data_IF_624790733637
#
_entry.id   IF_624790733637
#
_cell.length_a   1.000
_cell.length_b   1.000
_cell.length_c   1.000
_cell.angle_alpha   90.00
_cell.angle_beta   90.00
_cell.angle_gamma   90.00
#
_symmetry.space_group_name_H-M   'P 1'
#
loop_
_entity.id
_entity.type
_entity.pdbx_description
1 polymer ?
#
# COMPACT_ATOMS: atom_id res chain seq x y z
N UNK A 1 -3.64 7.00 -26.52
CA UNK A 1 -2.43 6.46 -26.26
C UNK A 1 -1.63 5.21 -27.54
N UNK A 2 -3.34 4.43 -27.84
CA UNK A 2 -3.13 3.61 -29.04
C UNK A 2 -2.74 4.05 -30.44
N UNK A 3 -3.24 5.26 -30.90
CA UNK A 3 -2.64 6.14 -32.05
C UNK A 3 -1.13 6.42 -32.25
N UNK A 4 -0.64 6.59 -30.77
CA UNK A 4 0.98 6.54 -30.72
C UNK A 4 1.45 5.44 -30.54
N UNK A 5 1.38 4.68 -30.31
CA UNK A 5 2.04 3.09 -29.70
C UNK A 5 1.78 3.42 -31.61
N UNK A 6 0.81 3.20 -32.25
CA UNK A 6 0.59 2.38 -33.77
C UNK A 6 1.53 3.57 -34.89
N UNK A 7 1.96 4.81 -34.11
CA UNK A 7 2.86 5.57 -35.52
C UNK A 7 4.41 5.33 -34.96
N UNK A 8 4.68 4.75 -33.27
CA UNK A 8 5.88 4.41 -32.86
C UNK A 8 6.25 2.92 -33.74
N UNK A 9 5.48 1.83 -33.74
CA UNK A 9 5.68 1.06 -34.37
C UNK A 9 5.61 0.81 -35.70
N UNK A 10 5.35 1.75 -36.12
CA UNK A 10 5.08 2.14 -37.97
C UNK A 10 6.90 2.86 -38.28
N UNK A 11 6.99 3.59 -37.76
CA UNK A 11 8.50 4.47 -37.41
C UNK A 11 9.58 3.48 -37.28
N UNK A 12 9.50 2.55 -36.12
CA UNK A 12 10.11 1.55 -36.37
C UNK A 12 10.45 0.35 -37.31
N UNK A 13 9.23 0.24 -37.72
CA UNK A 13 9.08 -1.32 -39.16
C UNK A 13 10.05 -0.85 -40.12
N UNK A 14 9.48 0.84 -40.48
CA UNK A 14 10.09 1.70 -41.64
C UNK A 14 11.57 1.52 -41.18
N UNK A 15 12.33 1.89 -39.85
CA UNK A 15 13.40 1.78 -39.86
C UNK A 15 14.36 0.34 -39.84
N UNK A 16 13.45 -0.46 -39.41
CA UNK A 16 13.92 -1.98 -39.89
C UNK A 16 14.07 -2.38 -41.13
N UNK A 17 12.85 -2.04 -41.99
CA UNK A 17 12.80 -2.15 -43.69
C UNK A 17 13.96 -1.64 -44.74
N UNK A 18 14.24 -0.45 -43.66
CA UNK A 18 14.86 0.18 -44.78
C UNK A 18 16.37 0.62 -44.16
N UNK A 19 16.79 -0.42 -42.99
CA UNK A 19 17.99 -0.29 -42.37
C UNK A 19 19.26 -0.13 -43.56
N UNK A 20 19.20 -1.06 -44.34
CA UNK A 20 20.39 -1.61 -45.57
C UNK A 20 20.83 -0.08 -46.61
N UNK A 21 19.75 0.97 -46.14
CA UNK A 21 19.75 1.91 -47.07
C UNK A 21 20.87 3.19 -46.09
N UNK A 22 22.36 3.51 -46.44
CA UNK A 22 22.72 3.99 -45.11
C UNK A 22 22.53 5.86 -45.10
N UNK A 23 21.73 6.02 -46.51
CA UNK A 23 21.67 7.75 -46.49
C UNK A 23 20.00 8.25 -45.72
N UNK A 24 19.37 7.14 -45.67
CA UNK A 24 17.87 7.42 -45.24
C UNK A 24 17.12 7.23 -43.39
N UNK A 25 17.74 8.08 -42.56
CA UNK A 25 17.28 8.29 -41.25
C UNK A 25 15.66 8.26 -41.36
N UNK A 26 14.77 7.52 -41.27
CA UNK A 26 13.36 7.74 -41.40
C UNK A 26 12.84 8.36 -39.97
N UNK A 27 13.47 7.86 -39.27
CA UNK A 27 13.16 8.21 -37.30
C UNK A 27 14.79 8.78 -37.08
N UNK A 28 14.46 10.30 -36.28
CA UNK A 28 15.21 10.73 -35.54
C UNK A 28 15.43 10.24 -33.91
N UNK A 29 16.38 9.50 -33.97
CA UNK A 29 16.33 8.55 -32.85
C UNK A 29 16.10 9.83 -31.34
N UNK A 30 16.36 10.89 -31.41
CA UNK A 30 15.68 11.75 -30.62
C UNK A 30 14.04 11.44 -30.25
N UNK A 31 13.16 11.52 -31.40
CA UNK A 31 11.92 11.23 -31.21
C UNK A 31 11.50 10.35 -31.41
N UNK A 32 12.15 9.06 -31.28
CA UNK A 32 11.95 7.94 -31.11
C UNK A 32 12.06 7.55 -29.57
N UNK A 33 13.41 7.98 -28.88
CA UNK A 33 13.40 8.10 -27.48
C UNK A 33 12.01 8.75 -26.31
N UNK A 34 11.71 10.15 -27.41
CA UNK A 34 11.18 11.19 -26.44
C UNK A 34 10.00 10.23 -26.90
N UNK A 35 8.80 9.59 -27.28
CA UNK A 35 8.27 8.84 -28.15
C UNK A 35 7.66 8.13 -26.95
N UNK A 36 9.27 6.85 -26.86
CA UNK A 36 9.07 6.12 -26.13
C UNK A 36 9.07 6.12 -24.31
N UNK A 37 9.72 7.46 -23.92
CA UNK A 37 9.19 8.39 -22.83
C UNK A 37 7.99 8.68 -22.42
N UNK A 38 7.82 9.11 -22.98
CA UNK A 38 6.33 9.75 -23.22
C UNK A 38 5.37 8.28 -22.48
N UNK A 39 5.37 7.56 -23.94
CA UNK A 39 4.57 6.45 -23.32
C UNK A 39 4.67 5.70 -22.21
N UNK A 40 5.75 5.31 -21.94
CA UNK A 40 6.34 4.80 -20.26
C UNK A 40 5.66 5.95 -19.80
N UNK A 41 5.57 7.12 -19.49
CA UNK A 41 4.78 7.89 -18.34
C UNK A 41 3.55 7.88 -18.67
N UNK A 42 2.99 7.93 -19.68
CA UNK A 42 1.49 7.58 -19.65
C UNK A 42 1.12 6.49 -19.30
N UNK A 43 1.46 5.29 -19.72
CA UNK A 43 1.55 3.75 -18.86
C UNK A 43 1.68 3.90 -17.27
N UNK A 44 2.87 4.35 -16.92
CA UNK A 44 2.80 4.42 -15.55
C UNK A 44 1.79 5.28 -14.54
N UNK A 45 1.67 6.10 -15.31
CA UNK A 45 0.83 7.24 -14.74
C UNK A 45 -0.93 6.15 -14.78
N UNK A 46 -1.19 5.88 -15.68
CA UNK A 46 -2.17 4.30 -16.30
C UNK A 46 -2.10 3.59 -15.02
N UNK A 47 -1.00 3.05 -14.70
CA UNK A 47 -1.58 1.89 -13.67
C UNK A 47 -1.24 2.40 -12.28
N UNK A 48 -0.36 3.56 -12.45
CA UNK A 48 -0.90 4.14 -11.05
C UNK A 48 -2.40 4.20 -10.20
N UNK A 49 -3.27 4.61 -11.64
CA UNK A 49 -4.70 5.11 -11.37
C UNK A 49 -5.29 3.89 -11.05
N UNK A 50 -5.11 2.86 -11.19
CA UNK A 50 -5.48 1.21 -11.00
C UNK A 50 -5.31 1.18 -9.46
N UNK A 51 -4.49 1.40 -8.60
CA UNK A 51 -4.29 1.56 -7.16
C UNK A 51 -5.05 2.55 -6.79
N UNK A 52 -5.55 3.75 -7.26
CA UNK A 52 -6.36 4.35 -7.00
C UNK A 52 -7.96 4.68 -7.14
N UNK A 53 -7.95 3.75 -8.55
CA UNK A 53 -9.94 3.09 -8.89
C UNK A 53 -10.31 1.71 -7.81
N UNK A 54 -9.28 0.95 -7.64
CA UNK A 54 -9.42 -0.18 -6.51
C UNK A 54 -9.35 0.47 -5.28
N UNK A 55 -8.83 1.15 -4.89
CA UNK A 55 -8.70 1.99 -2.97
C UNK A 55 -10.67 2.72 -3.31
N UNK A 56 -10.90 3.18 -4.22
CA UNK A 56 -12.44 3.41 -4.32
C UNK A 56 -13.06 2.96 -4.38
N UNK A 57 -13.26 2.16 -5.07
CA UNK A 57 -13.58 1.23 -5.33
C UNK A 57 -14.60 -0.32 -4.14
N UNK A 58 -13.14 -0.78 -3.67
CA UNK A 58 -13.03 -2.01 -3.09
C UNK A 58 -12.51 -1.41 -1.16
N UNK A 59 -12.03 0.01 -1.56
CA UNK A 59 -11.06 -0.04 -0.15
C UNK A 59 -10.12 0.28 0.12
N UNK A 60 -9.48 0.99 0.76
CA UNK A 60 -7.58 1.20 0.85
C UNK A 60 -7.19 -0.24 1.61
N UNK A 61 -6.41 -1.26 0.98
CA UNK A 61 -5.95 -2.16 1.81
C UNK A 61 -5.15 -1.75 2.64
N UNK A 62 -5.44 -2.58 4.36
CA UNK A 62 -5.06 -2.14 5.72
C UNK A 62 -4.39 -3.06 5.99
N UNK A 63 -2.99 -3.29 6.28
CA UNK A 63 -2.59 -4.55 7.00
C UNK A 63 -1.88 -4.29 8.26
N UNK A 64 -2.58 -4.90 9.77
CA UNK A 64 -1.75 -4.74 10.74
C UNK A 64 -0.86 -6.21 11.37
N UNK A 65 0.07 -5.50 11.69
CA UNK A 65 1.26 -6.15 11.69
C UNK A 65 1.88 -5.75 12.96
N UNK A 66 2.37 -7.08 13.43
CA UNK A 66 3.13 -7.05 14.90
C UNK A 66 2.79 -8.38 15.92
N UNK A 67 3.94 -8.47 16.75
CA UNK A 67 3.71 -10.09 17.33
C UNK A 67 2.30 -10.10 17.95
N UNK A 68 2.22 -11.33 18.89
CA UNK A 68 1.06 -11.69 19.66
C UNK A 68 1.41 -10.81 20.71
N UNK A 69 -0.20 -10.85 21.18
CA UNK A 69 -1.02 -9.74 22.49
C UNK A 69 0.31 -8.24 21.97
N UNK A 70 0.51 -7.66 21.04
CA UNK A 70 0.84 -6.23 20.90
C UNK A 70 -0.35 -5.51 20.45
N UNK A 71 -1.44 -6.20 20.81
CA UNK A 71 -2.96 -5.33 20.70
C UNK A 71 -3.84 -5.00 19.44
N UNK A 72 -3.76 -6.11 18.35
CA UNK A 72 -4.04 -6.08 17.17
C UNK A 72 -5.66 -6.06 17.19
N UNK A 73 -6.10 -7.03 17.69
CA UNK A 73 -7.46 -7.16 17.81
C UNK A 73 -8.12 -6.69 18.68
N UNK A 74 -7.33 -5.88 19.34
CA UNK A 74 -7.37 -4.85 20.18
C UNK A 74 -8.33 -3.08 19.65
N UNK A 75 -6.72 -3.20 18.29
CA UNK A 75 -7.14 -2.05 17.59
C UNK A 75 -7.84 -2.41 16.69
N UNK A 76 -8.33 -3.22 15.99
CA UNK A 76 -9.12 -3.31 15.19
C UNK A 76 -10.40 -3.31 15.61
N UNK A 77 -10.90 -4.15 16.75
CA UNK A 77 -12.28 -4.10 17.42
C UNK A 77 -12.52 -2.45 17.72
N UNK A 78 -11.40 -1.48 18.23
CA UNK A 78 -11.79 0.22 18.72
C UNK A 78 -12.23 0.87 17.26
N UNK A 79 -11.16 0.26 15.68
CA UNK A 79 -11.96 1.01 14.54
C UNK A 79 -13.22 0.40 14.40
N UNK A 80 -13.33 -0.84 14.29
CA UNK A 80 -14.86 -1.17 14.08
C UNK A 80 -16.18 -0.65 14.91
N UNK A 81 -15.86 -0.91 16.81
CA UNK A 81 -16.87 -0.28 17.24
C UNK A 81 -17.21 1.11 17.37
N UNK A 82 -16.74 1.96 16.32
CA UNK A 82 -16.79 3.20 16.15
C UNK A 82 -18.04 3.13 15.47
N UNK A 83 -19.21 3.96 15.42
CA UNK A 83 -20.57 3.73 14.15
C UNK A 83 -20.26 4.05 12.84
N UNK A 84 -19.02 3.45 12.38
CA UNK A 84 -18.71 4.02 11.16
C UNK A 84 -18.33 2.46 9.95
N UNK A 85 -18.53 1.79 11.38
CA UNK A 85 -18.78 0.51 9.92
C UNK A 85 -19.68 0.05 9.47
N UNK A 86 -19.45 0.69 8.15
CA UNK A 86 -20.55 0.28 7.24
C UNK A 86 -20.48 -1.37 6.80
N UNK A 87 -21.48 -1.85 7.89
CA UNK A 87 -21.66 -3.81 7.42
C UNK A 87 -22.26 -3.67 5.81
N UNK A 88 -21.60 -3.94 4.78
CA UNK A 88 -21.98 -4.16 3.09
C UNK A 88 -22.68 -5.60 3.20
N UNK A 89 -24.25 -5.36 3.02
CA UNK A 89 -24.47 -6.25 3.01
C UNK A 89 -24.41 -6.92 1.52
N UNK A 90 -23.50 -7.16 0.93
CA UNK A 90 -23.06 -7.68 -0.22
C UNK A 90 -23.13 -8.86 -0.19
N UNK A 91 -24.64 -9.56 -0.02
CA UNK A 91 -24.61 -11.21 0.15
C UNK A 91 -23.95 -11.48 -1.27
N UNK A 92 -22.97 -12.28 -1.70
CA UNK A 92 -22.44 -12.53 -3.43
C UNK A 92 -21.02 -13.50 -3.13
N UNK A 93 -21.32 -14.96 -3.22
CA UNK A 93 -20.71 -15.53 -3.12
C UNK A 93 -19.11 -16.11 -2.92
N UNK A 94 -19.24 -17.35 -1.71
CA UNK A 94 -17.65 -18.19 -1.92
C UNK A 94 -16.35 -17.85 -0.77
N UNK A 95 -16.68 -18.69 0.48
CA UNK A 95 -15.80 -18.63 1.43
C UNK A 95 -14.31 -18.15 0.84
N UNK A 96 -14.34 -16.88 0.99
CA UNK A 96 -13.37 -16.34 0.98
C UNK A 96 -13.45 -15.39 2.03
N UNK A 97 -12.16 -15.30 2.48
CA UNK A 97 -11.68 -14.02 3.92
C UNK A 97 -12.35 -12.97 4.26
N UNK A 98 -12.89 -12.84 5.80
CA UNK A 98 -13.50 -12.07 6.11
C UNK A 98 -12.70 -11.02 6.03
N UNK A 99 -13.08 -9.82 5.48
CA UNK A 99 -11.96 -8.72 5.40
C UNK A 99 -13.63 -7.79 5.79
N UNK A 100 -12.75 -7.24 7.25
CA UNK A 100 -13.59 -6.28 7.87
C UNK A 100 -12.96 -4.76 6.98
N UNK A 101 -14.05 -4.04 6.92
CA UNK A 101 -14.37 -2.47 6.45
C UNK A 101 -14.66 -1.35 7.29
N UNK A 102 -14.11 -0.09 7.09
CA UNK A 102 -14.54 0.84 7.63
C UNK A 102 -14.44 1.88 7.00
N UNK A 103 -15.47 2.90 7.08
CA UNK A 103 -15.43 4.23 6.54
C UNK A 103 -15.07 5.84 7.50
N UNK A 104 -13.84 6.08 7.21
CA UNK A 104 -13.45 7.15 7.57
C UNK A 104 -13.55 8.66 6.97
N UNK A 105 -13.76 9.62 7.00
CA UNK A 105 -14.20 10.27 6.46
C UNK A 105 -15.01 10.37 4.72
N UNK A 106 -15.08 9.53 4.46
CA UNK A 106 -15.62 9.02 3.05
C UNK A 106 -14.78 8.22 2.41
N UNK A 107 -13.61 8.33 3.12
CA UNK A 107 -12.85 7.28 2.56
C UNK A 107 -12.67 5.67 3.22
N UNK A 108 -13.08 4.48 2.18
CA UNK A 108 -13.35 3.47 2.56
C UNK A 108 -11.83 2.91 2.90
N UNK A 109 -11.53 1.98 4.14
CA UNK A 109 -10.34 1.49 4.67
C UNK A 109 -10.95 -0.60 5.11
N UNK A 110 -10.08 -1.15 3.97
CA UNK A 110 -10.30 -2.56 4.01
C UNK A 110 -9.26 -3.08 4.88
N UNK A 111 -9.22 -4.15 5.98
CA UNK A 111 -7.95 -4.78 6.46
C UNK A 111 -8.12 -6.06 6.28
N UNK A 112 -7.28 -6.32 5.84
CA UNK A 112 -6.49 -7.47 5.22
C UNK A 112 -6.00 -8.27 6.22
N UNK A 113 -7.31 -9.93 5.98
CA UNK A 113 -6.89 -10.89 6.81
C UNK A 113 -7.23 -10.86 8.45
N UNK A 114 -8.43 -10.25 8.62
CA UNK A 114 -8.81 -9.94 10.00
C UNK A 114 -9.26 -11.21 10.45
N UNK A 115 -9.58 -12.55 10.29
CA UNK A 115 -9.39 -13.85 10.64
C UNK A 115 -8.30 -14.36 11.50
N UNK A 116 -7.19 -13.97 11.03
CA UNK A 116 -6.40 -14.75 11.88
C UNK A 116 -5.89 -12.98 13.21
N UNK A 117 -6.14 -12.04 12.60
CA UNK A 117 -6.39 -11.38 14.21
C UNK A 117 -7.18 -11.69 15.46
N UNK A 118 -8.11 -12.34 14.72
CA UNK A 118 -9.10 -12.55 15.96
C UNK A 118 -9.38 -13.87 16.38
N UNK A 119 -9.03 -14.95 16.05
CA UNK A 119 -8.04 -16.29 16.66
C UNK A 119 -6.94 -16.43 16.90
N UNK A 120 -6.47 -15.43 18.39
CA UNK A 120 -5.32 -15.49 19.03
C UNK A 120 -5.82 -16.89 19.85
N UNK A 121 -5.35 -17.34 19.25
CA UNK A 121 -5.29 -19.14 20.58
C UNK A 121 -3.79 -19.80 20.02
N UNK A 122 -2.33 -19.43 20.26
CA UNK A 122 -1.25 -20.10 20.57
C UNK A 122 -1.19 -21.38 19.79
N UNK A 123 -0.68 -21.31 18.64
CA UNK A 123 -0.27 -22.13 17.87
C UNK A 123 0.28 -21.88 16.55
N UNK A 124 1.82 -21.77 16.42
CA UNK A 124 1.99 -21.60 14.88
C UNK A 124 2.62 -20.26 14.27
N UNK A 125 3.90 -20.28 15.55
CA UNK A 125 5.02 -19.05 15.27
C UNK A 125 5.36 -19.25 14.01
N UNK A 126 5.73 -20.05 13.59
CA UNK A 126 6.63 -20.40 11.84
C UNK A 126 5.54 -20.09 10.47
N UNK A 127 4.55 -20.38 10.54
CA UNK A 127 3.41 -20.36 9.66
C UNK A 127 2.98 -18.82 9.41
N UNK A 128 3.15 -17.97 10.41
CA UNK A 128 3.09 -16.64 11.11
C UNK A 128 4.07 -15.86 10.06
N UNK A 129 4.76 -16.00 10.09
CA UNK A 129 5.85 -14.78 9.14
C UNK A 129 5.45 -14.65 7.80
N UNK A 130 5.41 -15.66 7.44
CA UNK A 130 5.09 -15.60 5.40
C UNK A 130 3.65 -15.67 5.22
N UNK A 131 2.77 -15.60 6.03
CA UNK A 131 1.26 -14.71 6.04
C UNK A 131 1.59 -13.07 6.50
N UNK A 132 2.66 -12.61 7.46
CA UNK A 132 2.48 -11.42 7.39
C UNK A 132 3.09 -10.89 6.66
N UNK A 133 4.10 -11.56 5.98
CA UNK A 133 4.73 -10.63 4.73
C UNK A 133 3.71 -10.62 3.15
N UNK A 134 3.06 -11.60 3.16
CA UNK A 134 2.21 -11.82 2.24
C UNK A 134 1.16 -10.64 2.33
N UNK A 135 0.36 -10.28 3.54
CA UNK A 135 -0.24 -9.56 3.64
C UNK A 135 -0.01 -8.04 3.37
N UNK A 136 1.68 -7.66 3.93
CA UNK A 136 2.28 -6.44 3.65
C UNK A 136 2.48 -6.60 2.07
N UNK A 137 2.51 -6.92 1.72
CA UNK A 137 2.76 -7.16 0.24
C UNK A 137 1.41 -6.90 -0.55
N UNK A 138 0.07 -6.97 -0.18
CA UNK A 138 -1.35 -6.53 -0.16
C UNK A 138 -1.54 -5.37 0.18
N UNK A 139 -1.40 -5.06 1.09
CA UNK A 139 -1.13 -3.85 1.88
C UNK A 139 -1.09 -2.57 1.11
N UNK A 140 -1.66 -1.47 0.60
CA UNK A 140 -1.11 0.09 0.47
C UNK A 140 -0.73 0.78 2.07
N UNK A 141 -1.42 1.02 3.13
CA UNK A 141 -0.90 1.35 4.68
C UNK A 141 -0.90 -0.02 5.22
N UNK A 142 0.35 0.06 5.79
CA UNK A 142 1.20 -0.81 6.83
C UNK A 142 0.69 -0.22 8.43
N UNK A 143 -0.02 -0.74 9.43
CA UNK A 143 0.34 -0.28 10.41
C UNK A 143 1.20 -1.26 11.20
N UNK A 144 2.27 -0.88 11.39
CA UNK A 144 3.28 -1.81 12.54
C UNK A 144 2.76 -1.70 14.27
N UNK A 145 2.62 -2.55 14.76
CA UNK A 145 1.96 -2.49 16.19
C UNK A 145 3.07 -2.84 16.97
N UNK A 146 3.82 -1.83 17.90
CA UNK A 146 4.87 -2.54 19.05
C UNK A 146 3.99 -2.40 20.06
N UNK A 147 4.60 -3.37 21.13
CA UNK A 147 4.22 -3.44 22.75
C UNK A 147 5.33 -2.00 23.37
N UNK A 148 4.58 -0.89 23.49
CA UNK A 148 5.50 0.24 24.04
C UNK A 148 6.65 -0.06 24.98
N UNK A 149 6.13 -1.30 25.97
CA UNK A 149 6.79 -1.82 27.04
C UNK A 149 8.03 -2.17 27.04
N UNK A 150 8.40 -2.74 25.63
CA UNK A 150 9.14 -3.17 25.01
C UNK A 150 9.81 -2.94 23.32
N UNK A 151 9.37 -1.66 23.25
CA UNK A 151 9.92 -1.24 21.92
C UNK A 151 11.15 -1.13 21.12
N UNK A 152 11.71 -0.71 21.62
CA UNK A 152 13.16 -0.31 21.31
C UNK A 152 13.55 -2.16 20.92
N UNK A 153 13.70 -3.41 22.46
CA UNK A 153 13.99 -4.31 21.49
C UNK A 153 13.67 -5.00 20.42
N UNK A 154 11.84 -4.70 20.09
CA UNK A 154 11.33 -5.40 19.37
C UNK A 154 11.56 -5.04 18.06
N UNK A 155 11.36 -3.67 17.81
CA UNK A 155 11.68 -3.11 16.65
C UNK A 155 13.07 -3.32 16.03
N UNK A 156 14.21 -3.40 17.07
CA UNK A 156 15.38 -3.79 16.24
C UNK A 156 15.63 -5.27 16.01
N UNK A 157 15.04 -6.19 16.70
CA UNK A 157 14.59 -8.01 16.36
C UNK A 157 14.06 -8.02 14.75
N UNK A 158 12.81 -6.96 14.59
CA UNK A 158 12.05 -7.23 13.39
C UNK A 158 12.50 -6.51 12.54
N UNK A 159 13.24 -5.31 12.28
CA UNK A 159 13.60 -4.48 11.70
C UNK A 159 13.76 -4.97 9.97
N UNK A 160 14.96 -5.59 10.02
CA UNK A 160 15.46 -6.28 9.18
C UNK A 160 14.36 -6.93 8.54
N UNK A 161 13.16 -7.71 8.56
CA UNK A 161 12.73 -8.66 7.96
C UNK A 161 11.32 -8.05 7.64
N UNK A 162 10.82 -6.83 8.40
CA UNK A 162 10.03 -5.84 7.97
C UNK A 162 10.44 -4.74 7.13
N UNK A 163 10.99 -4.10 6.97
CA UNK A 163 11.54 -2.57 6.31
C UNK A 163 11.37 -3.02 5.08
N UNK A 164 12.02 -3.76 4.62
CA UNK A 164 11.98 -4.20 3.28
C UNK A 164 10.72 -4.48 2.46
N UNK A 165 9.83 -5.22 2.85
CA UNK A 165 8.76 -5.25 2.54
C UNK A 165 7.55 -3.92 2.56
N UNK A 166 8.14 -2.68 2.84
CA UNK A 166 7.61 -1.41 3.12
C UNK A 166 8.07 -0.77 2.00
N UNK A 167 9.03 -0.87 1.29
CA UNK A 167 9.15 -0.02 0.03
C UNK A 167 8.39 0.21 -0.55
N UNK A 168 8.01 1.68 -1.11
CA UNK A 168 6.83 2.31 -1.51
C UNK A 168 5.40 1.83 -1.04
N UNK A 169 5.15 1.94 0.22
CA UNK A 169 4.22 1.57 0.86
C UNK A 169 3.77 2.84 1.90
N UNK A 170 2.92 2.86 2.85
CA UNK A 170 2.95 3.80 3.52
C UNK A 170 2.74 3.30 4.97
N UNK A 171 4.24 3.59 5.66
CA UNK A 171 3.87 3.16 6.72
C UNK A 171 3.77 3.42 8.36
N UNK A 172 2.70 3.26 9.23
CA UNK A 172 2.84 4.14 10.51
C UNK A 172 3.09 3.57 11.91
N UNK A 173 3.95 3.17 12.50
CA UNK A 173 4.80 2.51 13.66
C UNK A 173 3.73 3.20 14.51
N UNK A 174 3.28 2.27 15.39
CA UNK A 174 2.13 2.14 16.25
C UNK A 174 2.69 1.81 17.65
N UNK A 175 2.51 2.79 19.07
CA UNK A 175 3.44 2.40 19.72
C UNK A 175 2.44 1.84 20.96
N UNK A 176 1.80 0.75 20.80
CA UNK A 176 0.69 0.54 22.19
C UNK A 176 0.73 0.45 23.27
N UNK A 177 -0.42 -0.03 24.11
CA UNK A 177 -0.22 0.41 25.69
C UNK A 177 0.40 1.42 26.36
N UNK A 178 0.52 2.44 25.38
CA UNK A 178 0.87 4.30 26.12
C UNK A 178 0.59 4.20 27.47
N UNK A 179 -0.68 4.19 27.89
CA UNK A 179 -0.56 3.99 28.99
C UNK A 179 -0.26 3.74 30.00
N UNK A 180 0.60 2.62 29.90
CA UNK A 180 1.39 2.13 30.99
C UNK A 180 2.95 2.56 31.20
N UNK A 181 3.08 3.60 30.42
CA UNK A 181 4.00 4.55 30.15
C UNK A 181 3.91 6.07 30.80
N UNK A 182 5.37 6.37 31.81
CA UNK A 182 5.62 7.32 32.20
C UNK A 182 5.69 8.65 31.22
N UNK A 183 5.61 9.68 31.21
CA UNK A 183 5.76 10.75 30.37
C UNK A 183 7.40 10.97 29.88
N UNK A 184 8.54 10.32 30.68
CA UNK A 184 9.64 10.46 30.09
C UNK A 184 9.98 9.63 29.80
N UNK A 185 9.18 8.35 29.60
CA UNK A 185 9.65 7.23 28.73
C UNK A 185 9.15 7.36 27.44
N UNK A 186 7.65 7.87 27.30
CA UNK A 186 7.23 8.36 25.98
C UNK A 186 8.34 9.13 25.13
N UNK A 187 8.78 10.35 26.03
CA UNK A 187 10.06 10.94 25.08
C UNK A 187 11.24 10.41 24.73
N UNK A 188 12.04 9.24 25.62
CA UNK A 188 12.99 8.84 25.33
C UNK A 188 12.93 7.76 24.14
N UNK A 189 11.73 7.45 24.50
CA UNK A 189 11.16 6.34 22.94
C UNK A 189 11.40 6.97 21.75
N UNK A 190 10.80 8.43 21.67
CA UNK A 190 10.23 9.55 20.65
C UNK A 190 11.96 10.07 20.47
N UNK A 191 12.79 10.11 21.18
CA UNK A 191 13.92 10.57 20.94
C UNK A 191 14.94 9.12 20.18
N UNK A 192 15.06 8.14 20.71
CA UNK A 192 15.24 6.67 19.63
C UNK A 192 14.95 6.93 18.61
N UNK A 193 13.38 6.79 18.05
CA UNK A 193 13.18 6.59 17.01
C UNK A 193 12.63 7.86 16.05
N UNK A 194 13.80 9.21 16.36
CA UNK A 194 13.63 10.51 15.92
C UNK A 194 13.96 10.65 14.28
N UNK A 195 14.95 9.67 13.75
CA UNK A 195 15.70 9.76 13.07
C UNK A 195 15.26 9.07 11.75
N UNK A 196 13.68 8.25 12.15
CA UNK A 196 13.09 7.22 11.17
C UNK A 196 12.44 8.23 10.41
N UNK A 197 12.03 8.84 9.19
CA UNK A 197 11.39 9.19 8.36
C UNK A 197 9.85 8.68 7.91
N UNK A 198 9.43 7.57 9.14
CA UNK A 198 8.02 7.19 9.46
C UNK A 198 7.23 7.67 9.94
N UNK A 199 5.93 7.65 9.97
CA UNK A 199 5.07 8.24 10.97
C UNK A 199 4.89 6.88 12.04
N UNK A 200 4.70 7.86 13.14
CA UNK A 200 4.48 7.09 14.35
C UNK A 200 3.47 7.87 15.62
N UNK A 201 3.09 6.65 16.42
CA UNK A 201 2.22 7.21 17.01
C UNK A 201 1.82 6.61 18.41
N UNK A 202 1.58 6.69 19.59
CA UNK A 202 1.41 6.08 20.88
C UNK A 202 -0.08 5.78 20.80
N UNK A 203 -0.45 5.04 20.71
CA UNK A 203 -1.70 4.68 21.34
C UNK A 203 -1.85 3.89 22.59
N UNK A 204 -3.23 3.93 23.23
CA UNK A 204 -3.97 3.21 23.78
C UNK A 204 -5.01 1.91 23.11
N UNK A 205 -4.76 1.42 22.57
CA UNK A 205 -6.27 0.47 22.21
C UNK A 205 -7.05 0.21 23.06
N UNK A 206 -6.55 -0.25 23.71
CA UNK A 206 -7.58 -0.73 25.47
C UNK A 206 -8.19 0.67 25.64
N UNK A 207 -7.74 1.80 25.90
CA UNK A 207 -8.13 3.10 26.32
C UNK A 207 -8.83 4.15 25.61
N UNK A 208 -8.43 3.62 24.35
CA UNK A 208 -9.07 4.31 23.07
C UNK A 208 -8.30 5.59 23.11
N UNK A 209 -7.01 5.46 23.56
CA UNK A 209 -6.23 7.11 23.43
C UNK A 209 -5.52 7.01 22.25
N UNK A 210 -5.57 8.34 21.66
CA UNK A 210 -5.35 8.81 20.24
C UNK A 210 -5.68 7.75 19.09
N UNK A 211 -6.93 7.24 19.23
CA UNK A 211 -7.57 6.39 18.19
C UNK A 211 -8.05 7.66 17.21
N UNK A 212 -8.51 8.63 17.26
CA UNK A 212 -9.37 9.60 16.46
C UNK A 212 -7.80 10.41 15.41
N UNK A 213 -6.69 10.42 16.36
CA UNK A 213 -5.02 10.45 15.85
C UNK A 213 -4.98 10.01 14.85
N UNK A 214 -5.00 8.76 14.75
CA UNK A 214 -4.90 7.60 14.25
C UNK A 214 -5.99 7.22 12.77
N UNK A 215 -7.14 7.56 13.26
CA UNK A 215 -7.88 7.59 11.70
C UNK A 215 -7.88 9.19 10.86
N UNK A 216 -6.73 10.07 11.46
CA UNK A 216 -6.46 11.28 10.82
C UNK A 216 -5.55 10.74 10.24
N UNK A 217 -4.63 10.31 10.60
CA UNK A 217 -3.41 9.63 9.81
C UNK A 217 -3.59 8.91 8.64
N UNK A 218 -4.40 7.72 8.80
CA UNK A 218 -4.80 6.77 7.56
C UNK A 218 -5.60 7.52 6.93
N UNK A 219 -6.33 8.29 7.07
CA UNK A 219 -7.28 9.39 6.06
C UNK A 219 -5.70 10.39 5.02
N UNK A 220 -4.83 10.42 5.86
CA UNK A 220 -3.78 11.44 5.25
C UNK A 220 -2.76 10.20 4.73
N UNK A 221 -2.85 9.47 5.02
CA UNK A 221 -1.94 7.99 3.71
C UNK A 221 -2.52 7.86 3.05
N UNK A 222 -4.02 7.93 3.02
CA UNK A 222 -4.97 7.45 2.10
C UNK A 222 -4.92 8.82 0.81
N UNK A 223 -3.73 9.92 1.00
CA UNK A 223 -4.31 11.16 0.57
C UNK A 223 -4.06 10.45 -1.13
N UNK A 224 -4.98 9.53 -2.18
CA UNK A 224 -5.13 9.50 -3.17
C UNK A 224 -5.12 11.20 -3.74
N UNK A 225 -3.56 11.35 -4.88
CA UNK A 225 -3.53 12.41 -5.81
C UNK A 225 -5.02 12.16 -6.11
N UNK A 226 -5.08 13.75 -6.43
CA UNK A 226 -6.26 14.74 -6.38
C UNK A 226 -6.62 14.08 -7.95
N UNK A 227 -7.24 13.22 -8.02
CA UNK A 227 -7.95 12.86 -9.90
C UNK A 227 -8.80 14.26 -10.34
N UNK A 228 -8.20 14.38 -11.13
CA UNK A 228 -8.91 15.43 -12.31
C UNK A 228 -10.00 14.96 -12.52
N UNK A 229 -11.20 15.45 -12.34
CA UNK A 229 -12.40 15.10 -13.31
C UNK A 229 -12.24 14.45 -14.83
N UNK A 230 -11.01 14.59 -15.09
CA UNK A 230 -10.84 14.17 -17.03
C UNK A 230 -9.38 12.98 -16.73
N UNK A 231 -9.12 12.42 -15.28
CA UNK A 231 -8.48 11.65 -15.45
C UNK A 231 -8.92 10.16 -16.11
N UNK A 232 -8.12 9.63 -16.67
CA UNK A 232 -9.22 8.28 -16.94
C UNK A 232 -8.42 6.83 -15.73
N UNK A 233 -9.43 6.76 -15.19
CA UNK A 233 -9.18 5.82 -14.13
C UNK A 233 -9.04 4.09 -14.32
N UNK A 234 -8.06 3.42 -14.30
CA UNK A 234 -8.22 1.98 -14.56
C UNK A 234 -8.75 1.21 -13.71
N UNK A 235 -9.88 0.96 -13.71
CA UNK A 235 -11.07 -0.39 -12.27
C UNK A 235 -10.21 -1.83 -12.52
N UNK A 236 -10.22 -2.03 -13.94
CA UNK A 236 -10.12 -3.70 -14.44
C UNK A 236 -8.85 -4.31 -14.19
N UNK A 237 -8.89 -4.87 -13.27
CA UNK A 237 -7.58 -5.81 -12.73
C UNK A 237 -6.65 -6.14 -14.11
N UNK A 238 -7.45 -6.99 -15.31
CA UNK A 238 -6.30 -6.86 -16.54
C UNK A 238 -5.71 -6.28 -17.52
N UNK A 239 -6.50 -4.97 -17.37
CA UNK A 239 -6.01 -4.04 -17.99
C UNK A 239 -4.80 -3.39 -17.20
N UNK A 240 -4.56 -3.65 -15.93
CA UNK A 240 -3.78 -3.29 -14.68
C UNK A 240 -2.30 -4.08 -15.30
N UNK A 241 -2.49 -5.70 -15.20
CA UNK A 241 -1.56 -6.52 -15.53
C UNK A 241 -1.66 -6.55 -16.83
N UNK A 242 -2.00 -6.06 -18.18
CA UNK A 242 -1.62 -5.35 -19.43
C UNK A 242 -0.52 -4.03 -19.44
N UNK A 243 -0.78 -3.03 -18.47
CA UNK A 243 -0.10 -2.60 -18.51
C UNK A 243 1.29 -2.56 -17.48
N UNK A 244 1.64 -3.05 -16.34
CA UNK A 244 2.82 -3.40 -15.53
C UNK A 244 3.76 -4.32 -16.79
N UNK A 245 3.01 -5.32 -17.18
CA UNK A 245 3.82 -5.94 -18.11
C UNK A 245 4.24 -5.23 -19.07
N UNK A 246 3.93 -4.16 -19.75
CA UNK A 246 4.57 -3.39 -20.52
C UNK A 246 5.36 -2.59 -20.14
N UNK A 247 5.21 -2.00 -18.95
CA UNK A 247 6.27 -1.19 -18.16
C UNK A 247 7.55 -2.21 -18.13
N UNK A 248 7.35 -3.27 -17.44
CA UNK A 248 8.16 -4.30 -17.40
C UNK A 248 9.36 -4.31 -18.00
N UNK A 249 8.46 -4.70 -19.83
CA UNK A 249 9.65 -4.84 -21.27
C UNK A 249 10.46 -3.15 -21.79
N UNK A 250 9.56 -2.43 -21.01
CA UNK A 250 10.17 -1.04 -21.48
C UNK A 250 11.47 -0.88 -20.39
N UNK A 251 11.24 -1.19 -19.39
CA UNK A 251 12.75 -0.74 -18.72
C UNK A 251 14.01 -1.83 -18.82
N UNK A 252 13.36 -3.08 -19.67
CA UNK A 252 14.75 -3.52 -20.01
C UNK A 252 15.06 -3.81 -21.32
N UNK A 253 14.71 -2.81 -22.22
CA UNK A 253 15.25 -2.57 -23.62
C UNK A 253 15.23 -1.02 -23.48
N UNK A 254 15.67 -0.09 -22.64
CA UNK A 254 16.03 1.12 -22.42
C UNK A 254 17.37 1.27 -21.88
#
# INVERSE_FOLDING_TARGET
>A
VYKRQLHFTSLMELELDFSDHEELEFANRDELSSLATHIEQVIARLAHSFSVGNAIKNGIPVAIIGETNAGKSTLLNALLNEEKAIVSDIHGTTRDVIEDTINLQGVTFRFIDTAGIRQTNDAIENLGIERTFQKMDQAYVILWMIDSTDAQRRFEELKADILPHCEGKKMIILFNKSDLLLATQKEELSAIFADMKVEKLFISAKKRENITILEKKLVQAAALPEVNQNDIIITNVRHYEALTRALDLSLIHI
#
